data_IF_006598676258
#
_entry.id   IF_006598676258
#
_cell.length_a   1.000
_cell.length_b   1.000
_cell.length_c   1.000
_cell.angle_alpha   90.00
_cell.angle_beta   90.00
_cell.angle_gamma   90.00
#
_symmetry.space_group_name_H-M   'P 1'
#
loop_
_entity.id
_entity.type
_entity.pdbx_description
1 polymer ?
#
# COMPACT_ATOMS: atom_id res chain seq x y z
N UNK A 1 66.44 34.28 -1.92
CA UNK A 1 66.73 32.86 -1.66
C UNK A 1 65.37 31.90 -1.52
N UNK A 2 65.56 30.47 -1.80
CA UNK A 2 65.10 29.61 -1.74
C UNK A 2 65.24 28.87 -0.35
N UNK A 3 64.16 28.08 -0.06
CA UNK A 3 63.87 27.24 1.00
C UNK A 3 62.41 26.29 0.89
N UNK A 4 63.14 25.77 -0.19
CA UNK A 4 62.09 23.98 0.23
C UNK A 4 60.59 23.71 1.44
N UNK A 5 59.59 23.47 0.56
CA UNK A 5 58.68 22.93 1.20
C UNK A 5 58.82 21.04 0.80
N UNK A 6 58.55 20.20 1.63
CA UNK A 6 58.52 19.22 1.23
C UNK A 6 57.34 18.73 0.73
N UNK A 7 57.10 17.24 0.05
CA UNK A 7 56.55 16.45 -0.73
C UNK A 7 56.08 15.80 0.36
N UNK A 8 54.61 15.44 0.35
CA UNK A 8 53.87 14.42 0.82
C UNK A 8 52.81 13.63 -0.12
N UNK A 9 53.38 12.42 -0.22
CA UNK A 9 52.67 11.57 -1.44
C UNK A 9 51.26 11.51 -0.72
N UNK A 10 50.24 11.52 -1.43
CA UNK A 10 48.76 10.95 -0.92
C UNK A 10 48.84 9.98 -1.07
N UNK A 11 48.27 9.11 -0.48
CA UNK A 11 48.00 7.52 -0.39
C UNK A 11 46.63 7.65 -1.19
N UNK A 12 46.46 6.98 -2.81
CA UNK A 12 45.38 6.48 -3.05
C UNK A 12 44.61 5.16 -2.85
N UNK A 13 44.06 5.12 -1.76
CA UNK A 13 43.27 4.42 -1.18
C UNK A 13 42.22 3.71 -2.61
N UNK A 14 42.44 2.41 -2.50
CA UNK A 14 41.82 1.74 -3.43
C UNK A 14 40.72 0.98 -3.53
N UNK A 15 39.44 1.54 -3.50
CA UNK A 15 38.33 0.86 -2.70
C UNK A 15 38.12 -0.27 -3.40
N UNK A 16 37.56 -1.14 -2.77
CA UNK A 16 37.09 -2.50 -3.02
C UNK A 16 36.02 -3.00 -3.24
N UNK A 17 35.83 -3.25 -4.91
CA UNK A 17 34.33 -3.27 -5.12
C UNK A 17 32.81 -3.63 -4.59
N UNK A 18 33.51 -4.71 -3.71
CA UNK A 18 31.69 -5.53 -2.87
C UNK A 18 30.99 -4.35 -1.84
N UNK A 19 31.63 -3.16 -1.79
CA UNK A 19 30.72 -1.91 -0.85
C UNK A 19 29.82 -1.37 -1.68
N UNK A 20 29.74 -1.20 -2.92
CA UNK A 20 29.35 -0.32 -4.09
C UNK A 20 27.90 -0.74 -3.97
N UNK A 21 27.52 -2.04 -3.62
CA UNK A 21 26.14 -2.99 -4.00
C UNK A 21 25.08 -2.76 -2.74
N UNK A 22 25.25 -1.68 -2.20
CA UNK A 22 24.27 -1.14 -0.72
C UNK A 22 23.79 0.22 -1.34
N UNK A 23 24.02 0.74 -2.22
CA UNK A 23 23.69 2.18 -3.04
C UNK A 23 21.99 1.51 -2.90
N UNK A 24 20.91 2.59 -2.55
CA UNK A 24 19.69 2.80 -2.64
C UNK A 24 19.74 2.91 -4.12
N UNK A 25 18.60 1.87 -4.44
CA UNK A 25 18.56 1.74 -5.92
C UNK A 25 18.07 3.24 -6.75
N UNK A 26 18.80 4.38 -7.51
CA UNK A 26 18.48 5.18 -7.72
C UNK A 26 17.97 4.98 -9.07
N UNK A 27 16.37 5.56 -9.26
CA UNK A 27 15.93 5.22 -10.64
C UNK A 27 16.73 5.35 -11.52
N UNK A 28 16.89 4.50 -12.98
CA UNK A 28 17.84 5.08 -14.07
C UNK A 28 17.36 6.45 -14.92
N UNK A 29 18.51 6.55 -15.34
CA UNK A 29 18.21 7.72 -16.11
C UNK A 29 17.16 8.40 -16.63
N UNK A 30 16.86 7.10 -17.79
CA UNK A 30 15.54 6.61 -18.89
C UNK A 30 14.34 7.06 -17.68
N UNK A 31 14.57 6.44 -16.18
CA UNK A 31 12.65 6.32 -15.56
C UNK A 31 12.91 7.48 -15.17
N UNK A 32 14.19 8.52 -14.86
CA UNK A 32 14.09 9.84 -14.42
C UNK A 32 13.12 10.64 -15.22
N UNK A 33 13.51 10.61 -16.58
CA UNK A 33 13.25 11.42 -18.06
C UNK A 33 11.75 11.17 -18.08
N UNK A 34 11.22 10.01 -18.39
CA UNK A 34 9.80 9.45 -18.39
C UNK A 34 9.00 9.15 -16.94
N UNK A 35 9.34 9.87 -16.16
CA UNK A 35 8.31 10.23 -14.83
C UNK A 35 7.69 11.34 -14.56
N UNK A 36 6.32 10.87 -15.17
CA UNK A 36 5.72 11.63 -15.07
C UNK A 36 4.80 11.50 -13.47
N UNK A 37 5.25 10.88 -12.34
CA UNK A 37 4.99 10.82 -11.34
C UNK A 37 5.60 12.08 -10.54
N UNK A 38 4.39 12.74 -10.64
CA UNK A 38 4.88 13.93 -9.75
C UNK A 38 3.89 13.67 -8.43
N UNK A 39 4.44 13.40 -7.26
CA UNK A 39 4.12 12.52 -6.37
C UNK A 39 5.48 12.30 -5.13
N UNK A 40 5.96 12.89 -4.58
CA UNK A 40 6.17 13.08 -3.41
C UNK A 40 5.47 12.91 -2.51
N UNK A 41 4.42 12.00 -2.33
CA UNK A 41 3.69 11.91 -1.58
C UNK A 41 4.15 10.75 -0.44
N UNK A 42 5.04 11.58 0.98
CA UNK A 42 5.30 10.54 1.87
C UNK A 42 4.61 9.73 2.49
N UNK A 43 4.41 8.10 2.87
CA UNK A 43 3.39 7.34 2.96
C UNK A 43 2.22 7.88 3.93
N UNK A 44 1.20 8.04 3.48
CA UNK A 44 -0.04 8.96 4.23
C UNK A 44 0.19 8.55 5.82
N UNK A 45 0.54 9.13 6.24
CA UNK A 45 -0.20 8.94 7.82
C UNK A 45 -1.73 8.71 8.00
N UNK A 46 -2.05 8.20 8.22
CA UNK A 46 -4.06 8.44 8.52
C UNK A 46 -3.72 8.42 10.30
N UNK A 47 -3.60 9.59 10.82
CA UNK A 47 -3.68 10.06 11.93
C UNK A 47 -4.75 9.05 12.94
N UNK A 48 -5.93 8.98 12.47
CA UNK A 48 -6.92 7.80 13.28
C UNK A 48 -6.20 6.21 13.72
N UNK A 49 -5.64 5.32 12.13
CA UNK A 49 -4.73 4.34 12.76
C UNK A 49 -3.56 4.47 13.38
N UNK A 50 -2.84 5.55 13.19
CA UNK A 50 -1.56 5.94 13.95
C UNK A 50 -2.17 6.09 15.61
N UNK A 51 -3.21 6.89 15.65
CA UNK A 51 -4.29 6.96 17.45
C UNK A 51 -3.95 6.00 17.90
N UNK A 52 -5.02 5.10 17.22
CA UNK A 52 -5.22 3.49 17.59
C UNK A 52 -3.69 2.85 17.90
N UNK A 53 -2.81 2.60 16.85
CA UNK A 53 -1.88 2.03 17.31
C UNK A 53 -1.10 2.50 18.55
N UNK A 54 -0.85 4.06 18.85
CA UNK A 54 -0.48 4.42 19.85
C UNK A 54 -1.31 4.21 21.30
N UNK A 55 -2.92 3.87 21.29
CA UNK A 55 -3.23 3.70 22.05
C UNK A 55 -3.12 2.27 22.53
N UNK A 56 -2.15 1.06 21.74
CA UNK A 56 -2.37 -0.17 21.80
C UNK A 56 -3.73 -0.65 21.33
N UNK A 57 -4.55 0.22 20.91
CA UNK A 57 -6.14 -0.52 20.41
C UNK A 57 -5.59 -1.19 19.40
N UNK A 58 -4.96 -1.32 18.65
CA UNK A 58 -4.74 -2.45 17.64
C UNK A 58 -3.31 -2.35 16.98
N UNK A 59 -2.31 -3.89 16.68
CA UNK A 59 -1.28 -4.57 15.91
C UNK A 59 -0.70 -3.32 15.34
N UNK A 60 0.83 -3.30 15.34
CA UNK A 60 1.35 -3.03 14.10
C UNK A 60 1.11 -3.62 12.39
N UNK A 61 0.60 -5.22 12.45
CA UNK A 61 0.57 -5.62 11.75
C UNK A 61 -0.78 -5.48 11.26
N UNK A 62 -1.92 -4.44 11.87
CA UNK A 62 -3.50 -4.26 11.37
C UNK A 62 -3.30 -3.01 10.89
N UNK A 63 -2.23 -2.36 11.28
CA UNK A 63 -1.76 -0.72 10.73
C UNK A 63 -1.65 -1.22 9.40
N UNK A 64 -0.65 -2.24 8.82
CA UNK A 64 -0.14 -2.31 7.46
C UNK A 64 -0.57 -2.91 6.66
N UNK A 65 -2.18 -3.80 7.87
CA UNK A 65 -3.16 -4.35 6.43
C UNK A 65 -4.20 -3.25 6.09
N UNK A 66 -3.96 -2.21 6.85
CA UNK A 66 -4.79 -0.86 6.48
C UNK A 66 -4.39 -0.08 5.57
N UNK A 67 -2.93 0.07 5.34
CA UNK A 67 -2.41 0.66 4.41
C UNK A 67 -2.69 -0.09 3.26
N UNK A 68 -2.50 -1.44 2.83
CA UNK A 68 -2.70 -2.02 1.77
C UNK A 68 -3.86 -2.03 1.43
N UNK A 69 -5.09 -2.28 2.08
CA UNK A 69 -6.49 -2.17 2.19
C UNK A 69 -6.61 -1.04 1.28
N UNK A 70 -6.04 0.51 1.53
CA UNK A 70 -6.13 1.74 1.31
C UNK A 70 -5.55 1.49 -0.18
N UNK A 71 -4.18 1.09 -0.13
CA UNK A 71 -3.68 0.81 -1.84
C UNK A 71 -4.77 0.53 -2.39
N UNK A 72 -5.45 -0.81 -2.29
CA UNK A 72 -6.44 -1.57 -3.11
C UNK A 72 -7.11 -0.52 -3.32
N UNK A 73 -7.97 0.11 -2.91
CA UNK A 73 -8.89 0.93 -2.74
C UNK A 73 -8.64 2.15 -3.99
N UNK A 74 -7.35 2.87 -3.53
CA UNK A 74 -6.90 3.76 -4.65
C UNK A 74 -7.08 2.68 -6.03
N UNK A 75 -6.26 2.10 -5.98
CA UNK A 75 -5.49 1.18 -7.15
C UNK A 75 -6.88 1.02 -7.94
N UNK A 76 -7.92 0.57 -7.11
CA UNK A 76 -8.94 -0.12 -7.80
C UNK A 76 -9.76 0.76 -8.14
N UNK A 77 -10.08 1.70 -7.27
CA UNK A 77 -11.10 2.77 -7.60
C UNK A 77 -11.33 4.36 -7.53
N UNK A 78 -10.07 4.53 -7.88
CA UNK A 78 -9.36 6.22 -8.42
C UNK A 78 -8.56 5.74 -9.46
N UNK A 79 -8.89 6.42 -10.44
CA UNK A 79 -8.68 6.43 -12.15
C UNK A 79 -7.68 7.58 -12.16
N UNK A 80 -6.32 6.66 -12.28
CA UNK A 80 -5.06 7.04 -12.83
C UNK A 80 -5.15 7.64 -13.93
N UNK A 81 -6.25 7.29 -15.17
CA UNK A 81 -5.65 8.05 -16.22
C UNK A 81 -6.23 9.37 -16.64
N UNK A 82 -5.12 10.25 -16.00
CA UNK A 82 -5.16 11.07 -17.09
C UNK A 82 -4.98 11.27 -18.76
N UNK A 83 -5.85 10.87 -19.33
CA UNK A 83 -5.87 10.61 -20.72
C UNK A 83 -6.34 12.28 -21.43
N UNK A 84 -5.23 12.72 -22.13
CA UNK A 84 -5.58 14.57 -22.74
C UNK A 84 -6.66 13.72 -23.76
N UNK A 85 -7.49 14.80 -23.85
CA UNK A 85 -8.55 14.86 -24.64
C UNK A 85 -7.89 14.65 -26.31
N UNK A 86 -6.63 15.11 -26.58
CA UNK A 86 -5.90 14.67 -28.00
C UNK A 86 -5.26 12.96 -27.81
N UNK A 87 -5.43 12.67 -27.12
CA UNK A 87 -4.69 10.99 -26.89
C UNK A 87 -5.05 10.31 -27.88
N UNK A 88 -3.85 10.04 -28.97
CA UNK A 88 -3.99 9.04 -30.06
C UNK A 88 -3.75 7.46 -29.10
N UNK A 89 -4.33 6.93 -29.26
CA UNK A 89 -4.09 5.22 -28.66
C UNK A 89 -2.90 4.91 -30.13
N UNK A 90 -1.82 5.01 -29.39
CA UNK A 90 -0.74 4.09 -30.34
C UNK A 90 -0.97 2.67 -30.10
N UNK A 91 -1.30 1.95 -31.60
CA UNK A 91 -0.92 0.81 -32.04
C UNK A 91 0.24 -0.07 -31.37
N UNK A 92 0.92 0.17 -30.45
CA UNK A 92 1.61 -0.61 -30.07
C UNK A 92 1.25 -0.50 -28.40
N UNK A 93 0.29 -0.09 -27.66
CA UNK A 93 0.45 0.25 -26.43
C UNK A 93 -1.35 -1.29 -26.33
N UNK A 94 -0.27 -2.27 -26.47
CA UNK A 94 -1.79 -3.59 -26.50
C UNK A 94 -1.37 -4.26 -25.05
N UNK A 95 0.02 -3.77 -24.57
CA UNK A 95 0.47 -5.16 -23.15
C UNK A 95 0.59 -4.62 -21.87
N UNK A 96 0.83 -2.94 -21.90
CA UNK A 96 0.49 -2.43 -20.68
C UNK A 96 -0.36 -2.22 -20.21
N UNK A 97 -1.55 -1.60 -20.84
CA UNK A 97 -2.78 -1.69 -20.79
C UNK A 97 -3.57 -2.24 -20.23
N UNK A 98 -3.69 -3.53 -20.77
CA UNK A 98 -4.40 -4.94 -20.32
C UNK A 98 -3.69 -5.20 -18.90
N UNK A 99 -2.14 -5.33 -18.77
CA UNK A 99 -1.24 -5.57 -17.72
C UNK A 99 -2.23 -4.77 -16.43
N UNK A 100 -2.04 -3.74 -16.63
CA UNK A 100 -2.73 -2.55 -15.77
C UNK A 100 -4.62 -2.98 -15.36
N UNK A 101 -5.42 -2.85 -16.23
CA UNK A 101 -6.36 -3.26 -16.18
C UNK A 101 -6.16 -4.72 -15.04
N UNK A 102 -5.38 -5.84 -15.43
CA UNK A 102 -5.70 -7.10 -14.85
C UNK A 102 -5.21 -6.75 -12.93
N UNK A 103 -4.00 -5.81 -13.21
CA UNK A 103 -4.02 -5.76 -11.55
C UNK A 103 -5.11 -4.65 -11.19
N UNK A 104 -5.61 -4.21 -11.72
CA UNK A 104 -6.87 -3.26 -11.02
C UNK A 104 -7.93 -4.24 -10.89
N UNK A 105 -8.06 -5.16 -11.64
CA UNK A 105 -9.58 -6.24 -11.32
C UNK A 105 -8.59 -7.08 -10.17
N UNK A 106 -7.31 -7.19 -10.02
CA UNK A 106 -7.00 -7.98 -8.74
C UNK A 106 -7.24 -6.97 -7.30
N UNK A 107 -6.82 -5.92 -7.58
CA UNK A 107 -7.35 -5.04 -6.18
C UNK A 107 -8.55 -5.12 -5.79
N UNK A 108 -9.21 -4.60 -6.76
CA UNK A 108 -11.13 -4.18 -6.73
C UNK A 108 -11.58 -5.82 -5.98
N UNK A 109 -11.09 -6.73 -6.59
CA UNK A 109 -11.06 -8.02 -5.97
C UNK A 109 -11.18 -8.62 -4.67
N UNK A 110 -9.79 -7.75 -4.23
CA UNK A 110 -9.28 -7.74 -2.67
C UNK A 110 -10.22 -6.89 -1.89
N UNK A 111 -10.79 -5.99 -2.56
CA UNK A 111 -12.03 -5.17 -1.52
C UNK A 111 -13.28 -5.74 -1.97
N UNK A 112 -13.55 -6.37 -2.83
CA UNK A 112 -14.54 -7.28 -2.57
C UNK A 112 -14.88 -8.09 -1.73
N UNK A 113 -13.61 -9.14 -1.27
CA UNK A 113 -13.96 -9.91 -0.95
C UNK A 113 -13.51 -9.73 0.80
N UNK A 114 -12.82 -8.80 1.21
CA UNK A 114 -13.27 -7.91 2.36
C UNK A 114 -14.34 -7.38 2.93
N UNK A 115 -15.36 -6.59 1.39
CA UNK A 115 -16.47 -6.32 1.74
C UNK A 115 -17.46 -7.44 2.47
N UNK A 116 -17.17 -9.17 1.02
CA UNK A 116 -18.35 -10.04 1.20
C UNK A 116 -17.57 -10.57 2.59
N UNK A 117 -16.46 -10.88 3.26
CA UNK A 117 -16.00 -11.09 4.64
C UNK A 117 -16.81 -10.33 5.58
N UNK A 118 -16.40 -9.31 5.91
CA UNK A 118 -16.72 -8.19 6.99
C UNK A 118 -18.15 -7.51 6.66
N UNK A 119 -18.64 -7.58 5.89
CA UNK A 119 -20.08 -6.88 5.37
C UNK A 119 -19.89 -4.99 4.85
N UNK A 120 -21.02 -4.52 4.54
CA UNK A 120 -20.90 -3.25 4.15
C UNK A 120 -21.18 -2.48 5.14
N UNK A 121 -20.97 -2.40 6.48
CA UNK A 121 -21.13 -1.77 7.45
C UNK A 121 -19.53 -1.68 8.01
N UNK A 122 -18.28 -2.72 7.81
CA UNK A 122 -17.06 -3.04 7.76
C UNK A 122 -16.52 -2.16 6.86
N UNK A 123 -17.17 -2.71 5.81
CA UNK A 123 -16.13 -1.81 4.45
C UNK A 123 -16.40 -0.09 4.49
N UNK A 124 -17.68 0.18 4.96
CA UNK A 124 -17.78 1.98 4.86
C UNK A 124 -17.17 2.37 6.06
N UNK A 125 -17.02 1.93 7.23
CA UNK A 125 -15.85 2.38 8.10
C UNK A 125 -14.43 2.75 7.87
N UNK A 126 -14.00 1.46 7.10
CA UNK A 126 -12.86 1.12 6.47
C UNK A 126 -12.58 2.76 5.53
N UNK A 127 -13.72 2.50 4.72
CA UNK A 127 -14.43 3.81 3.44
C UNK A 127 -13.69 4.98 4.39
N UNK A 128 -14.57 5.62 5.24
CA UNK A 128 -14.94 6.59 6.06
C UNK A 128 -13.58 7.25 6.91
N UNK A 129 -12.16 5.86 6.81
CA UNK A 129 -11.49 6.37 8.21
C UNK A 129 -10.24 5.95 6.96
N UNK A 130 -9.99 5.35 6.65
CA UNK A 130 -8.56 5.44 5.06
C UNK A 130 -8.71 6.31 4.35
N UNK A 131 -10.16 6.29 3.40
CA UNK A 131 -10.19 7.07 1.97
C UNK A 131 -10.73 8.43 2.42
N UNK A 132 -11.62 8.51 3.18
CA UNK A 132 -12.54 9.71 3.33
C UNK A 132 -11.62 10.45 4.67
N UNK A 133 -10.69 10.09 5.25
CA UNK A 133 -9.91 10.61 6.32
C UNK A 133 -11.10 10.79 7.58
N UNK A 134 -11.59 10.66 7.89
CA UNK A 134 -12.88 11.19 8.86
C UNK A 134 -11.95 10.65 10.12
N UNK A 135 -11.85 11.91 10.85
CA UNK A 135 -11.71 11.17 12.33
C UNK A 135 -12.55 11.12 12.92
N UNK A 136 -12.86 10.60 14.28
CA UNK A 136 -13.66 9.41 15.22
C UNK A 136 -14.93 10.53 15.73
N UNK A 137 -14.72 11.35 15.76
CA UNK A 137 -15.93 12.36 16.30
C UNK A 137 -16.70 12.37 15.42
N UNK A 138 -16.61 13.04 13.67
CA UNK A 138 -16.78 13.42 13.10
C UNK A 138 -17.36 11.68 12.20
N UNK A 139 -16.97 10.98 12.08
CA UNK A 139 -17.18 9.09 11.53
C UNK A 139 -18.51 8.91 13.19
N UNK A 140 -18.00 9.05 14.00
CA UNK A 140 -19.14 9.34 15.09
C UNK A 140 -20.59 9.83 15.05
N UNK A 141 -20.47 11.33 14.85
CA UNK A 141 -21.55 12.07 14.40
C UNK A 141 -22.29 11.89 12.86
N UNK A 142 -21.70 10.59 12.13
CA UNK A 142 -22.77 10.68 10.94
C UNK A 142 -23.00 9.49 10.85
N UNK A 143 -22.60 8.23 11.70
CA UNK A 143 -22.85 6.91 12.49
C UNK A 143 -24.05 6.87 13.64
N UNK A 144 -23.91 7.67 14.23
CA UNK A 144 -24.40 7.70 15.94
C UNK A 144 -24.74 9.05 16.30
N UNK A 145 -25.68 9.52 15.32
CA UNK A 145 -26.53 11.23 15.75
C UNK A 145 -27.24 11.36 16.70
N UNK A 146 -27.64 10.11 17.00
CA UNK A 146 -28.38 10.23 18.69
C UNK A 146 -27.94 10.05 19.74
N UNK A 147 -26.49 9.90 19.92
CA UNK A 147 -25.47 9.75 20.71
C UNK A 147 -24.70 11.21 21.07
N UNK A 148 -24.42 11.04 22.41
CA UNK A 148 -23.54 12.15 22.97
C UNK A 148 -22.32 11.71 22.64
N UNK A 149 -21.74 12.80 21.79
CA UNK A 149 -20.34 12.89 20.69
C UNK A 149 -19.13 12.58 21.86
N UNK A 150 -18.70 12.40 22.83
CA UNK A 150 -17.97 11.44 23.77
C UNK A 150 -18.07 10.23 23.33
N UNK A 151 -19.30 9.79 23.39
CA UNK A 151 -20.11 8.12 23.56
C UNK A 151 -19.97 7.72 21.89
N UNK A 152 -20.26 8.81 20.81
CA UNK A 152 -19.85 8.07 19.55
C UNK A 152 -18.78 8.29 19.40
N UNK A 153 -17.78 8.78 19.66
CA UNK A 153 -16.49 8.94 19.54
C UNK A 153 -15.76 7.78 19.73
N UNK A 154 -15.69 7.18 21.05
CA UNK A 154 -15.53 6.09 21.77
C UNK A 154 -16.43 5.21 21.00
N UNK A 155 -17.42 4.77 20.91
CA UNK A 155 -17.89 3.87 20.21
C UNK A 155 -17.38 3.24 18.65
N UNK A 156 -17.11 4.80 17.65
CA UNK A 156 -16.40 4.37 17.07
C UNK A 156 -15.03 4.15 16.75
N UNK A 157 -14.35 4.54 17.69
CA UNK A 157 -13.14 4.59 17.60
C UNK A 157 -12.63 2.56 17.98
N UNK A 158 -13.41 2.32 19.34
CA UNK A 158 -13.44 0.60 19.30
C UNK A 158 -13.84 -0.34 18.20
N UNK A 159 -15.19 0.36 17.48
CA UNK A 159 -15.54 -0.20 16.27
C UNK A 159 -14.42 -0.29 14.85
N UNK A 160 -13.56 0.93 15.07
CA UNK A 160 -12.35 0.84 13.99
C UNK A 160 -11.66 -0.08 14.41
N UNK A 161 -10.85 -0.09 15.35
CA UNK A 161 -9.97 -0.63 16.01
C UNK A 161 -10.35 -2.83 15.50
N UNK A 162 -11.77 -2.61 16.49
CA UNK A 162 -12.29 -3.89 16.29
C UNK A 162 -11.82 -4.47 14.17
N UNK A 163 -12.57 -3.49 13.54
CA UNK A 163 -12.27 -3.99 11.92
C UNK A 163 -11.22 -4.39 11.20
N UNK A 164 -10.34 -3.23 12.08
CA UNK A 164 -8.92 -3.24 11.39
C UNK A 164 -7.91 -5.04 11.97
N UNK A 165 -8.16 -5.20 13.25
CA UNK A 165 -7.45 -6.49 13.27
C UNK A 165 -8.59 -7.83 13.08
N UNK A 166 -9.63 -7.22 12.07
CA UNK A 166 -10.31 -8.54 11.46
C UNK A 166 -9.93 -8.72 10.14
N UNK A 167 -9.75 -7.14 9.20
CA UNK A 167 -8.78 -7.11 7.61
C UNK A 167 -7.51 -7.90 8.12
N UNK A 168 -6.65 -7.32 9.34
CA UNK A 168 -5.08 -8.38 9.20
C UNK A 168 -5.71 -9.68 9.45
N UNK A 169 -6.57 -10.20 10.17
CA UNK A 169 -6.99 -11.95 10.41
C UNK A 169 -7.17 -12.19 8.66
N UNK A 170 -7.79 -11.17 8.21
CA UNK A 170 -8.35 -11.63 6.85
C UNK A 170 -7.24 -12.02 5.84
N UNK A 171 -6.69 -11.26 5.55
CA UNK A 171 -5.51 -11.37 4.91
C UNK A 171 -4.48 -12.24 5.22
N UNK A 172 -4.02 -12.12 6.31
CA UNK A 172 -3.38 -13.19 6.95
C UNK A 172 -3.73 -14.76 7.21
N UNK A 173 -5.21 -15.36 6.98
CA UNK A 173 -5.91 -16.39 6.24
C UNK A 173 -5.86 -16.70 4.53
N UNK A 174 -5.88 -15.58 3.94
CA UNK A 174 -5.47 -15.55 2.35
C UNK A 174 -4.22 -15.70 2.04
N UNK A 175 -3.11 -15.18 2.88
CA UNK A 175 -1.75 -16.04 2.96
C UNK A 175 -1.35 -16.91 3.00
N UNK A 176 -1.77 -17.42 4.37
CA UNK A 176 -1.74 -18.96 4.72
C UNK A 176 -2.59 -19.93 3.30
N UNK A 177 -3.72 -20.19 3.07
CA UNK A 177 -4.25 -20.45 1.74
C UNK A 177 -3.29 -19.91 0.42
N UNK A 178 -3.25 -19.26 0.38
CA UNK A 178 -2.10 -19.24 -0.58
C UNK A 178 -1.00 -20.11 -0.68
N UNK A 179 -0.31 -19.91 0.35
CA UNK A 179 1.19 -20.86 0.45
C UNK A 179 0.81 -22.13 0.50
N UNK A 180 -0.60 -22.58 1.10
CA UNK A 180 -0.59 -23.57 1.17
C UNK A 180 -1.05 -24.63 -0.20
N UNK A 181 -1.42 -23.50 -0.80
CA UNK A 181 -1.76 -24.16 -2.73
C UNK A 181 -0.62 -24.36 -3.28
N UNK A 182 0.43 -23.61 -3.02
CA UNK A 182 1.62 -23.75 -3.51
C UNK A 182 2.32 -25.13 -3.02
N UNK A 183 2.17 -25.11 -2.47
CA UNK A 183 2.89 -26.77 -1.93
C UNK A 183 2.11 -28.01 -2.31
N UNK A 184 1.23 -27.67 -2.45
CA UNK A 184 0.26 -29.26 -2.98
C UNK A 184 1.13 -29.65 -3.94
N UNK A 185 1.67 -30.69 -4.35
CA UNK A 185 1.62 -31.39 -4.96
C UNK A 185 1.43 -31.58 -7.06
N UNK A 186 1.34 -30.96 -7.79
CA UNK A 186 1.03 -31.48 -8.97
C UNK A 186 0.67 -32.18 -9.54
N UNK A 187 -0.49 -33.06 -9.37
CA UNK A 187 -0.94 -34.79 -9.48
C UNK A 187 -0.20 -34.86 -10.92
N UNK A 188 0.66 -36.44 -11.03
CA UNK A 188 0.62 -36.45 -12.42
C UNK A 188 -0.19 -36.95 -13.53
N UNK A 189 0.13 -36.00 -14.47
CA UNK A 189 -0.71 -36.00 -15.75
C UNK A 189 -1.12 -37.74 -16.11
N UNK A 190 -2.19 -38.47 -16.05
CA UNK A 190 -2.29 -39.82 -16.85
C UNK A 190 -2.19 -39.38 -17.97
N UNK A 191 -0.89 -40.09 -18.42
CA UNK A 191 -0.59 -40.28 -19.82
C UNK A 191 -2.36 -41.59 -20.36
N UNK A 192 -2.89 -40.81 -21.05
CA UNK A 192 -3.95 -41.85 -21.61
C UNK A 192 -2.93 -42.64 -22.68
N UNK A 193 -2.90 -43.58 -22.40
CA UNK A 193 -2.48 -45.20 -23.83
C UNK A 193 -3.92 -45.33 -24.18
#
# INVERSE_FOLDING_TARGET
MVLHALSRTSAKTRATPALAALAPATPTPERLARSQFVGTHPMRVLRTVQALLHAGDISQSAADAAERWYQDYIFGYCDYKEIPPDYRPSTLTRHDSVSWQLVRGKAMARISAVQAALGLCAHQRLRMMLVDELSFRAMGAALFPALAASSAQRKIAAQCALVLEQLEALEDAARKAARAKRKEPVPPSSTRS
#
